data_IF_846508012765
#
_entry.id   IF_846508012765
#
_cell.length_a   1.000
_cell.length_b   1.000
_cell.length_c   1.000
_cell.angle_alpha   90.00
_cell.angle_beta   90.00
_cell.angle_gamma   90.00
#
_symmetry.space_group_name_H-M   'P 1'
#
loop_
_entity.id
_entity.type
_entity.pdbx_description
1 polymer ?
#
# COMPACT_ATOMS: atom_id res chain seq x y z
N UNK A 1 -6.32 12.06 5.69
CA UNK A 1 -5.06 11.70 4.79
C UNK A 1 -5.21 11.34 3.37
N UNK A 2 -4.43 11.26 2.35
CA UNK A 2 -4.74 11.15 1.24
C UNK A 2 -3.76 9.88 0.33
N UNK A 3 -4.17 8.51 0.99
CA UNK A 3 -3.52 7.50 0.24
C UNK A 3 -4.02 7.55 -1.13
N UNK A 4 -2.75 6.89 -2.02
CA UNK A 4 -2.67 6.71 -3.27
C UNK A 4 -3.13 5.03 -3.80
N UNK A 5 -4.04 4.73 -4.54
CA UNK A 5 -4.48 3.20 -4.64
C UNK A 5 -3.68 3.06 -6.07
N UNK A 6 -3.07 1.98 -6.21
CA UNK A 6 -2.43 1.56 -7.57
C UNK A 6 -3.07 0.49 -7.80
N UNK A 7 -3.26 -0.13 -8.91
CA UNK A 7 -3.26 -1.27 -10.24
C UNK A 7 -2.05 -1.54 -10.98
N UNK A 8 -1.79 -2.66 -10.28
CA UNK A 8 -0.22 -2.89 -10.63
C UNK A 8 -0.25 -3.63 -12.49
N UNK A 9 -1.25 -4.44 -12.62
CA UNK A 9 -1.50 -4.82 -13.73
C UNK A 9 -1.86 -3.72 -14.78
N UNK A 10 -2.67 -3.02 -14.68
CA UNK A 10 -2.66 -1.94 -15.70
C UNK A 10 -2.09 -0.47 -15.64
N UNK A 11 -0.89 -0.45 -14.68
CA UNK A 11 -0.28 0.33 -14.59
C UNK A 11 -0.98 1.83 -14.35
N UNK A 12 -2.32 1.76 -13.49
CA UNK A 12 -3.46 2.91 -12.97
C UNK A 12 -2.95 3.38 -11.65
N UNK A 13 -3.05 4.88 -11.28
CA UNK A 13 -3.21 5.13 -10.07
C UNK A 13 -4.33 6.11 -9.69
N UNK A 14 -5.03 5.98 -8.70
CA UNK A 14 -6.13 6.68 -8.04
C UNK A 14 -5.58 7.71 -6.74
N UNK A 15 -5.36 9.04 -6.83
CA UNK A 15 -5.63 8.92 -5.37
C UNK A 15 -6.90 9.19 -4.59
N UNK A 16 -6.92 9.21 -3.44
CA UNK A 16 -8.44 9.14 -2.53
C UNK A 16 -8.07 10.26 -1.47
N UNK A 17 -8.69 11.12 -2.19
CA UNK A 17 -8.88 12.49 -1.45
C UNK A 17 -9.69 12.18 0.07
N UNK A 18 -9.10 12.61 1.23
CA UNK A 18 -9.70 12.98 2.21
C UNK A 18 -10.09 11.67 2.97
N UNK A 19 -8.91 10.30 3.13
CA UNK A 19 -9.08 9.53 3.64
C UNK A 19 -9.10 9.80 5.29
N UNK A 20 -10.17 9.15 6.08
CA UNK A 20 -10.25 9.44 7.61
C UNK A 20 -9.48 8.27 8.06
N UNK A 21 -8.01 8.50 8.75
CA UNK A 21 -7.42 7.26 9.40
C UNK A 21 -8.00 6.28 10.12
N UNK A 22 -8.78 7.00 10.72
CA UNK A 22 -9.86 6.25 11.76
C UNK A 22 -10.82 5.16 11.24
N UNK A 23 -10.81 4.94 9.51
CA UNK A 23 -11.89 4.32 8.78
C UNK A 23 -11.03 2.93 8.20
N UNK A 24 -11.78 2.31 8.06
CA UNK A 24 -11.40 0.74 7.14
C UNK A 24 -11.39 1.35 6.10
N UNK A 25 -11.12 0.13 4.95
CA UNK A 25 -11.17 0.24 3.80
C UNK A 25 -12.29 -0.20 3.13
N UNK A 26 -13.06 -1.10 3.35
CA UNK A 26 -14.48 -1.49 3.06
C UNK A 26 -15.25 -0.76 2.54
N UNK A 27 -15.90 0.20 3.28
CA UNK A 27 -16.64 1.66 2.49
C UNK A 27 -16.36 2.24 1.18
N UNK A 28 -14.97 2.98 1.45
CA UNK A 28 -14.38 2.59 0.10
C UNK A 28 -14.24 2.03 -0.95
N UNK A 29 -14.12 0.40 -0.69
CA UNK A 29 -14.37 -0.61 -2.06
C UNK A 29 -15.48 -0.51 -2.40
N UNK A 30 -17.02 -0.49 -1.45
CA UNK A 30 -17.75 -0.59 -2.12
C UNK A 30 -18.37 0.77 -2.78
N UNK A 31 -17.89 2.01 -2.37
CA UNK A 31 -17.98 2.72 -3.55
C UNK A 31 -17.14 2.72 -4.70
N UNK A 32 -16.45 2.23 -4.94
CA UNK A 32 -15.61 2.41 -6.10
C UNK A 32 -15.86 1.18 -7.18
N UNK A 33 -16.00 -0.08 -6.74
CA UNK A 33 -16.43 -1.71 -6.87
C UNK A 33 -18.09 -1.69 -6.32
N UNK A 34 -19.15 -1.32 -7.59
CA UNK A 34 -20.40 -1.87 -7.30
C UNK A 34 -20.52 -3.24 -7.67
N UNK A 35 -21.37 -3.44 -6.57
CA UNK A 35 -22.01 -5.15 -6.80
C UNK A 35 -22.54 -5.32 -7.90
N UNK A 36 -22.50 -4.36 -8.81
CA UNK A 36 -23.46 -4.74 -9.88
C UNK A 36 -23.04 -5.73 -10.81
N UNK A 37 -21.75 -6.23 -10.78
CA UNK A 37 -20.88 -7.17 -11.74
C UNK A 37 -19.92 -6.83 -13.03
N UNK A 38 -20.03 -5.29 -12.99
CA UNK A 38 -19.39 -4.57 -13.96
C UNK A 38 -18.47 -4.05 -13.17
N UNK A 39 -17.06 -4.00 -13.41
CA UNK A 39 -15.76 -2.96 -12.82
C UNK A 39 -16.36 -1.72 -12.69
N UNK A 40 -16.91 -0.85 -13.58
CA UNK A 40 -17.40 0.16 -14.45
C UNK A 40 -16.32 1.09 -14.66
N UNK A 41 -14.78 0.40 -14.25
CA UNK A 41 -13.59 1.26 -14.49
C UNK A 41 -13.23 1.00 -16.30
N UNK A 42 -12.62 1.78 -16.82
CA UNK A 42 -12.67 1.90 -18.71
C UNK A 42 -11.73 1.15 -18.97
N UNK A 43 -10.74 0.93 -17.85
CA UNK A 43 -9.36 0.59 -18.26
C UNK A 43 -9.82 -0.99 -17.98
N UNK A 44 -10.12 -1.95 -17.56
CA UNK A 44 -10.75 -3.22 -17.14
C UNK A 44 -11.53 -3.72 -17.98
N UNK A 45 -10.74 -4.43 -19.19
CA UNK A 45 -11.08 -4.94 -20.58
C UNK A 45 -11.69 -6.40 -19.86
N UNK A 46 -11.10 -7.41 -19.01
CA UNK A 46 -11.41 -8.30 -18.78
C UNK A 46 -12.53 -8.57 -17.46
N UNK A 47 -13.03 -7.01 -17.28
CA UNK A 47 -14.05 -7.21 -15.65
C UNK A 47 -13.61 -8.19 -14.73
N UNK A 48 -12.43 -7.79 -14.10
CA UNK A 48 -11.33 -8.61 -12.95
C UNK A 48 -11.88 -7.65 -11.91
N UNK A 49 -11.83 -6.71 -12.16
CA UNK A 49 -11.60 -5.67 -10.75
C UNK A 49 -12.63 -5.48 -9.96
N UNK A 50 -13.26 -6.54 -9.84
CA UNK A 50 -14.84 -6.56 -9.14
C UNK A 50 -15.00 -7.02 -7.53
N UNK A 51 -15.56 -6.14 -6.79
CA UNK A 51 -15.10 -6.13 -5.10
C UNK A 51 -15.24 -7.82 -5.04
N UNK A 52 -15.52 -8.71 -5.14
CA UNK A 52 -15.38 -9.64 -4.50
C UNK A 52 -13.67 -10.61 -4.90
N UNK A 53 -13.63 -9.80 -5.86
CA UNK A 53 -12.06 -10.33 -6.41
C UNK A 53 -11.36 -9.63 -6.13
N UNK A 54 -11.31 -8.49 -5.39
CA UNK A 54 -10.27 -7.82 -4.78
C UNK A 54 -9.67 -8.13 -4.09
N UNK A 55 -8.50 -7.51 -4.03
CA UNK A 55 -7.38 -7.91 -3.01
C UNK A 55 -6.32 -6.67 -2.86
N UNK A 56 -6.32 -5.76 -1.38
CA UNK A 56 -5.80 -5.02 -0.93
C UNK A 56 -4.25 -5.36 -0.49
N UNK A 57 -3.39 -4.54 -0.51
CA UNK A 57 -1.70 -4.71 -0.02
C UNK A 57 -1.11 -3.52 0.44
N UNK A 58 -0.34 -3.43 0.95
CA UNK A 58 0.36 -2.64 1.37
C UNK A 58 2.22 -3.27 0.76
N UNK A 59 3.06 -2.33 0.85
CA UNK A 59 4.63 -2.82 0.54
C UNK A 59 4.99 -2.69 1.49
N UNK A 60 5.67 -3.74 2.52
CA UNK A 60 6.10 -4.09 3.29
C UNK A 60 7.67 -4.02 3.52
N UNK A 61 8.40 -2.72 3.07
CA UNK A 61 9.46 -2.79 3.60
C UNK A 61 10.46 -2.08 4.93
N UNK A 62 11.14 -3.18 5.37
CA UNK A 62 11.76 -2.81 6.75
C UNK A 62 13.25 -2.14 6.57
N UNK A 63 13.58 -0.77 7.04
CA UNK A 63 14.90 -1.03 7.09
C UNK A 63 15.18 -0.72 8.92
N UNK A 64 16.35 -1.23 9.44
CA UNK A 64 16.49 -1.31 10.55
C UNK A 64 16.50 0.39 11.17
N UNK A 65 15.72 0.85 11.37
CA UNK A 65 15.42 2.18 12.07
C UNK A 65 17.20 2.97 12.73
N UNK A 66 17.89 4.04 12.18
CA UNK A 66 18.83 4.47 12.60
C UNK A 66 19.23 4.58 14.31
N UNK A 67 19.96 3.97 14.97
CA UNK A 67 20.24 4.15 15.92
C UNK A 67 20.05 5.35 17.02
N UNK A 68 19.41 5.59 17.78
CA UNK A 68 19.38 7.01 18.06
C UNK A 68 20.74 7.68 18.18
N UNK A 69 21.86 7.10 18.91
CA UNK A 69 22.97 7.85 19.02
C UNK A 69 23.28 8.08 17.27
N UNK A 70 23.21 7.22 16.39
CA UNK A 70 23.69 7.97 15.36
C UNK A 70 22.73 8.95 14.10
N UNK A 71 21.34 9.22 14.76
CA UNK A 71 20.65 10.00 14.34
C UNK A 71 20.95 11.85 15.30
N UNK A 72 21.41 11.21 16.64
CA UNK A 72 21.41 12.60 16.86
C UNK A 72 23.13 13.09 16.68
N UNK A 73 24.03 13.11 16.06
CA UNK A 73 25.16 12.80 15.46
C UNK A 73 24.93 13.55 14.56
N UNK A 74 24.15 12.66 13.31
CA UNK A 74 24.02 13.37 12.40
C UNK A 74 23.02 14.84 11.89
N UNK A 75 21.81 14.75 13.13
CA UNK A 75 21.18 16.04 13.86
C UNK A 75 22.26 17.17 14.25
N UNK A 76 23.13 16.79 14.88
CA UNK A 76 24.70 17.81 15.02
C UNK A 76 24.96 18.25 14.03
N UNK A 77 24.87 17.44 12.69
CA UNK A 77 25.85 18.00 11.71
C UNK A 77 26.80 16.89 11.36
N UNK A 78 27.40 16.15 12.19
CA UNK A 78 28.55 15.12 11.93
C UNK A 78 28.11 14.00 10.54
N UNK A 79 28.94 13.93 9.95
CA UNK A 79 29.26 12.98 8.34
C UNK A 79 29.07 11.75 9.04
N UNK A 80 28.27 11.23 9.45
CA UNK A 80 27.36 9.67 9.14
C UNK A 80 27.92 9.18 7.90
N UNK A 81 29.16 8.08 8.02
CA UNK A 81 29.11 7.80 6.70
C UNK A 81 27.63 6.39 6.31
N UNK A 82 27.99 6.54 4.64
CA UNK A 82 26.74 5.85 4.00
C UNK A 82 26.41 4.92 4.94
N UNK A 83 25.19 4.65 5.00
CA UNK A 83 24.36 3.98 5.97
C UNK A 83 24.30 2.87 4.98
N UNK A 84 24.91 1.34 5.33
CA UNK A 84 24.44 0.20 4.22
C UNK A 84 23.21 -0.12 4.14
N UNK A 85 23.02 -0.09 2.97
CA UNK A 85 21.42 -0.20 2.40
C UNK A 85 21.14 -1.39 2.59
N UNK A 86 21.22 -2.15 3.87
CA UNK A 86 20.65 -3.10 3.95
C UNK A 86 18.66 -3.50 3.74
N UNK A 87 18.46 -3.13 2.50
CA UNK A 87 16.78 -3.38 2.35
C UNK A 87 16.63 -5.16 2.50
N UNK A 88 15.89 -5.26 3.67
CA UNK A 88 15.75 -6.78 3.50
C UNK A 88 14.93 -6.89 1.98
N UNK A 89 14.35 -7.97 1.50
CA UNK A 89 13.22 -7.90 0.31
C UNK A 89 12.00 -7.52 0.66
N UNK A 90 11.55 -6.74 0.01
CA UNK A 90 9.98 -5.98 -0.04
C UNK A 90 9.19 -7.24 0.08
N UNK A 91 8.04 -7.28 1.35
CA UNK A 91 6.88 -8.37 1.19
C UNK A 91 5.56 -7.93 1.24
N UNK A 92 5.12 -8.15 0.28
CA UNK A 92 3.81 -7.98 0.24
C UNK A 92 2.81 -7.75 1.36
N UNK A 93 2.42 -7.00 1.97
CA UNK A 93 1.18 -7.36 3.16
C UNK A 93 -0.22 -7.38 2.70
N UNK A 94 -0.88 -8.62 2.93
CA UNK A 94 -2.45 -8.41 2.62
C UNK A 94 -3.11 -7.50 4.06
N UNK A 95 -4.21 -6.39 3.70
CA UNK A 95 -4.98 -5.80 3.93
C UNK A 95 -6.27 -6.55 4.27
N UNK A 96 -6.95 -6.63 5.31
CA UNK A 96 -8.26 -6.62 5.54
C UNK A 96 -8.72 -5.62 5.65
N UNK A 97 -9.82 -5.47 4.61
CA UNK A 97 -10.69 -4.02 4.31
C UNK A 97 -11.92 -3.81 5.49
N UNK A 98 -11.85 -4.79 5.91
CA UNK A 98 -13.22 -4.78 7.00
C UNK A 98 -12.59 -4.55 8.82
N UNK A 99 -11.59 -5.28 8.86
CA UNK A 99 -10.99 -5.43 10.10
C UNK A 99 -9.80 -3.71 9.86
N UNK A 100 -8.61 -3.48 9.56
CA UNK A 100 -7.44 -2.92 9.12
C UNK A 100 -8.01 -1.05 9.39
N UNK A 101 -8.13 -0.36 9.55
CA UNK A 101 -7.95 1.24 9.93
C UNK A 101 -6.80 1.31 8.62
N UNK A 102 -6.52 2.56 8.37
CA UNK A 102 -5.92 3.24 7.85
C UNK A 102 -4.92 3.35 8.81
N UNK A 103 -5.10 4.30 9.76
CA UNK A 103 -3.88 4.61 10.91
C UNK A 103 -3.32 3.70 11.73
N UNK A 104 -4.06 2.68 12.05
CA UNK A 104 -3.35 1.13 12.27
C UNK A 104 -2.70 0.64 10.95
N UNK A 105 -2.93 0.75 9.81
CA UNK A 105 -1.60 0.24 8.93
C UNK A 105 -0.47 1.00 9.15
N UNK A 106 -0.63 2.50 8.74
CA UNK A 106 0.81 3.37 8.96
C UNK A 106 1.19 3.70 10.07
N UNK A 107 0.62 3.13 11.31
CA UNK A 107 1.58 3.01 12.57
C UNK A 107 2.18 1.31 12.72
N UNK A 108 2.31 0.43 11.83
CA UNK A 108 3.00 -0.28 11.44
C UNK A 108 4.69 0.17 11.77
N UNK A 109 5.25 -0.52 12.20
CA UNK A 109 7.06 -0.47 11.37
C UNK A 109 7.59 -1.03 10.55
N UNK A 110 6.67 -1.87 9.96
CA UNK A 110 6.97 -2.04 8.61
C UNK A 110 6.37 -1.00 7.45
N UNK A 111 5.65 -0.62 8.04
CA UNK A 111 5.16 0.38 6.83
C UNK A 111 5.54 1.35 6.80
N UNK A 112 6.79 1.87 6.06
CA UNK A 112 7.52 3.16 5.58
C UNK A 112 7.20 3.53 4.27
N UNK A 113 6.51 4.81 4.38
CA UNK A 113 5.73 5.17 3.62
C UNK A 113 6.75 6.59 3.38
N UNK A 114 7.38 6.40 1.58
CA UNK A 114 8.21 7.37 1.24
C UNK A 114 7.98 8.66 1.06
N UNK A 115 6.44 8.60 0.79
CA UNK A 115 5.53 10.03 0.86
C UNK A 115 4.41 10.15 0.55
N UNK A 116 3.37 9.51 0.14
CA UNK A 116 1.95 9.03 0.19
C UNK A 116 1.69 7.67 0.37
N UNK A 117 0.92 7.56 1.23
CA UNK A 117 0.28 5.88 1.76
C UNK A 117 -0.14 5.44 0.39
N UNK A 118 1.00 4.55 -0.29
CA UNK A 118 0.12 3.64 -1.45
C UNK A 118 -0.04 2.11 -1.47
N UNK A 119 -1.39 2.03 -1.49
CA UNK A 119 -2.04 0.77 -1.55
C UNK A 119 -2.32 0.30 -2.57
N UNK A 120 -1.69 -1.23 -2.62
CA UNK A 120 -2.41 -2.41 -4.36
C UNK A 120 -3.08 -2.89 -4.55
N UNK A 121 -4.46 -2.35 -5.26
CA UNK A 121 -5.66 -2.86 -5.52
C UNK A 121 -4.81 -4.10 -6.29
N UNK A 122 -5.13 -5.46 -6.43
CA UNK A 122 -5.00 -6.28 -7.35
C UNK A 122 -6.45 -7.72 -7.15
N UNK A 123 -6.75 -7.86 -8.78
CA UNK A 123 -7.51 -8.91 -8.64
C UNK A 123 -7.53 -10.52 -8.24
N UNK A 124 -8.10 -10.77 -8.02
CA UNK A 124 -7.79 -12.21 -7.53
C UNK A 124 -7.68 -13.12 -9.22
N UNK A 125 -6.73 -12.75 -10.12
CA UNK A 125 -6.28 -13.68 -11.22
C UNK A 125 -5.06 -14.19 -11.58
N UNK A 126 -4.54 -14.55 -12.42
CA UNK A 126 -3.33 -14.98 -12.78
C UNK A 126 -1.86 -14.51 -12.13
N UNK A 127 -2.64 -12.98 -12.92
CA UNK A 127 -1.38 -11.88 -12.27
C UNK A 127 -1.10 -11.70 -10.71
N UNK A 128 -2.03 -12.05 -10.17
CA UNK A 128 -1.88 -12.16 -8.35
C UNK A 128 -0.80 -12.95 -7.58
N UNK A 129 -0.73 -14.25 -8.73
CA UNK A 129 0.82 -15.13 -8.17
C UNK A 129 2.15 -14.33 -8.59
N UNK A 130 2.05 -14.15 -9.83
CA UNK A 130 3.76 -13.05 -10.45
C UNK A 130 3.70 -11.61 -9.19
N UNK A 131 2.27 -10.98 -8.63
CA UNK A 131 2.80 -10.20 -8.03
C UNK A 131 3.21 -10.34 -6.62
N UNK A 132 2.88 -11.51 -6.03
CA UNK A 132 2.95 -11.54 -4.91
C UNK A 132 4.55 -12.14 -4.63
N UNK A 133 5.06 -12.70 -5.83
CA UNK A 133 6.51 -13.44 -5.94
C UNK A 133 7.92 -12.47 -6.58
N UNK A 134 7.18 -11.27 -7.03
CA UNK A 134 8.36 -9.76 -7.74
C UNK A 134 9.10 -9.87 -6.40
#
# INVERSE_FOLDING_TARGET
CFPTLRYPESGQVELIEDFPENSTFAPFLEMMFQEGGDSGLPWDERNEYVRPRMRLFYCASYKEVMPQKTLLKWLDGESVGEQERNWKKESWKRIDPQALTLGQMLSREDCIIPALPTIYAVADNAFLHEFLNS
#
